data_IF_063333688670
#
_entry.id   IF_063333688670
#
_cell.length_a   1.000
_cell.length_b   1.000
_cell.length_c   1.000
_cell.angle_alpha   90.00
_cell.angle_beta   90.00
_cell.angle_gamma   90.00
#
_symmetry.space_group_name_H-M   'P 1'
#
loop_
_entity.id
_entity.type
_entity.pdbx_description
1 polymer ?
#
# COMPACT_ATOMS: atom_id res chain seq x y z
N UNK A 1 -3.87 -19.17 -9.25
CA UNK A 1 -3.12 -17.91 -9.81
C UNK A 1 -4.04 -17.28 -8.24
N UNK A 2 -3.18 -17.69 -7.25
CA UNK A 2 -3.90 -16.25 -5.91
C UNK A 2 -3.02 -14.98 -6.20
N UNK A 3 -3.04 -14.43 -6.68
CA UNK A 3 -2.10 -12.93 -6.39
C UNK A 3 -2.60 -11.82 -5.44
N UNK A 4 -2.75 -11.07 -4.79
CA UNK A 4 -3.18 -10.12 -4.56
C UNK A 4 -4.10 -9.15 -4.79
N UNK A 5 -3.21 -8.54 -6.43
CA UNK A 5 -3.90 -7.70 -7.42
C UNK A 5 -4.36 -8.34 -8.36
N UNK A 6 -4.91 -7.57 -9.23
CA UNK A 6 -5.33 -8.12 -10.64
C UNK A 6 -4.25 -7.28 -11.39
N UNK A 7 -4.85 -8.32 -12.74
CA UNK A 7 -3.55 -7.44 -13.81
C UNK A 7 -3.27 -6.54 -13.79
N UNK A 8 -4.93 -5.84 -14.73
CA UNK A 8 -5.17 -3.70 -14.28
C UNK A 8 -4.89 -3.23 -13.44
N UNK A 9 -4.55 -3.58 -11.90
CA UNK A 9 -4.01 -3.44 -11.02
C UNK A 9 -2.52 -3.60 -10.85
N UNK A 10 -2.22 -4.64 -10.84
CA UNK A 10 -0.83 -4.36 -11.06
C UNK A 10 -0.15 -3.68 -12.47
N UNK A 11 -1.16 -3.69 -13.59
CA UNK A 11 -0.41 -2.64 -14.73
C UNK A 11 -0.33 -1.12 -14.01
N UNK A 12 -1.52 -0.85 -13.16
CA UNK A 12 -1.51 0.80 -12.46
C UNK A 12 -0.10 0.45 -11.65
N UNK A 13 -0.29 0.16 -10.76
CA UNK A 13 0.81 -0.23 -9.71
C UNK A 13 2.29 0.11 -10.19
N UNK A 14 2.51 -0.50 -11.03
CA UNK A 14 3.73 -0.70 -12.21
C UNK A 14 3.98 0.25 -12.99
N UNK A 15 3.02 1.23 -13.08
CA UNK A 15 3.61 2.54 -13.85
C UNK A 15 4.78 3.48 -13.49
N UNK A 16 5.25 4.97 -13.97
CA UNK A 16 5.82 5.70 -13.37
C UNK A 16 5.32 6.26 -11.48
N UNK A 17 4.76 5.72 -11.07
CA UNK A 17 4.42 6.44 -9.92
C UNK A 17 5.17 6.34 -9.03
N UNK A 18 5.34 7.45 -8.38
CA UNK A 18 6.46 7.36 -6.86
C UNK A 18 5.45 7.71 -6.06
N UNK A 19 4.55 8.43 -5.71
CA UNK A 19 4.02 9.06 -4.58
C UNK A 19 2.58 8.26 -4.11
N UNK A 20 2.51 8.21 -2.76
CA UNK A 20 1.11 7.39 -1.99
C UNK A 20 0.88 8.42 -0.58
N UNK A 21 -0.28 8.22 -0.14
CA UNK A 21 -0.92 8.65 1.49
C UNK A 21 -0.98 7.59 1.97
N UNK A 22 0.52 7.51 3.20
CA UNK A 22 0.38 5.98 4.24
C UNK A 22 -0.67 6.71 5.12
N UNK A 23 -1.39 5.83 6.16
CA UNK A 23 -2.05 5.89 7.20
C UNK A 23 -1.19 4.91 8.47
N UNK A 24 -1.04 5.25 9.24
CA UNK A 24 -0.83 4.48 10.03
C UNK A 24 -1.22 5.08 12.04
N UNK A 25 -1.20 4.66 12.79
CA UNK A 25 -1.45 4.38 13.98
C UNK A 25 -0.83 4.75 15.34
N UNK A 26 -1.20 6.04 16.03
CA UNK A 26 -0.32 6.15 17.47
C UNK A 26 -0.68 5.07 18.53
N UNK A 27 0.22 5.17 19.30
CA UNK A 27 0.04 4.60 20.59
C UNK A 27 -1.27 4.87 21.18
N UNK A 28 -1.80 6.06 21.46
CA UNK A 28 -3.31 6.41 21.88
C UNK A 28 -3.72 6.24 21.36
N UNK A 29 -3.96 5.72 19.84
CA UNK A 29 -5.17 5.43 18.64
C UNK A 29 -5.35 6.80 17.65
N UNK A 30 -4.53 7.85 17.93
CA UNK A 30 -4.58 8.58 17.31
C UNK A 30 -3.88 8.53 15.53
N UNK A 31 -4.91 8.82 14.22
CA UNK A 31 -4.26 8.80 13.27
C UNK A 31 -3.20 9.66 12.39
N UNK A 32 -2.52 8.75 11.86
CA UNK A 32 -1.30 9.53 11.25
C UNK A 32 -1.44 9.18 9.78
N UNK A 33 -1.33 10.43 9.11
CA UNK A 33 -1.20 10.47 7.25
C UNK A 33 -0.28 10.93 7.03
N UNK A 34 0.99 10.84 6.05
CA UNK A 34 1.50 11.07 5.33
C UNK A 34 1.62 11.22 3.91
N UNK A 35 2.44 11.97 3.10
CA UNK A 35 2.92 11.11 1.24
C UNK A 35 3.86 10.57 2.12
N UNK A 36 4.41 9.56 1.08
CA UNK A 36 5.78 8.70 1.38
C UNK A 36 5.91 8.48 -0.17
N UNK A 37 7.10 7.99 -0.24
CA UNK A 37 7.36 7.23 -1.48
C UNK A 37 7.53 5.33 -1.66
N UNK A 38 7.07 5.00 -2.25
CA UNK A 38 6.64 3.51 -2.24
C UNK A 38 7.43 2.57 -3.80
N UNK A 39 7.42 1.21 -3.44
CA UNK A 39 7.62 0.59 -4.44
C UNK A 39 6.84 -1.33 -4.22
N UNK A 40 6.15 -1.56 -5.17
CA UNK A 40 5.40 -2.79 -5.33
C UNK A 40 6.72 -4.34 -5.09
N UNK A 41 6.89 -5.12 -4.23
CA UNK A 41 7.05 -6.32 -4.24
C UNK A 41 6.51 -7.43 -4.90
N UNK A 42 7.19 -7.50 -6.18
CA UNK A 42 5.92 -8.61 -6.97
C UNK A 42 6.52 -10.35 -6.56
N UNK A 43 7.51 -10.43 -5.89
CA UNK A 43 7.68 -11.48 -5.15
C UNK A 43 6.34 -12.07 -3.84
N UNK A 44 6.27 -10.83 -3.05
CA UNK A 44 5.74 -10.66 -2.16
C UNK A 44 4.46 -10.29 -2.37
N UNK A 45 3.37 -10.37 -3.67
CA UNK A 45 2.31 -8.92 -3.71
C UNK A 45 1.97 -7.72 -2.79
N UNK A 46 3.07 -7.15 -1.74
CA UNK A 46 3.03 -6.39 -1.02
C UNK A 46 3.60 -4.93 -1.34
N UNK A 47 3.09 -4.15 -0.87
CA UNK A 47 3.57 -2.74 -0.95
C UNK A 47 4.98 -2.01 0.27
N UNK A 48 6.03 -1.93 -0.52
CA UNK A 48 6.91 -1.51 0.30
C UNK A 48 7.34 0.69 0.30
N UNK A 49 7.33 0.66 1.50
CA UNK A 49 7.64 2.28 1.47
C UNK A 49 9.16 2.58 2.41
N UNK A 50 9.67 3.01 1.95
CA UNK A 50 10.74 3.71 2.09
C UNK A 50 10.75 5.01 1.93
N UNK A 51 12.54 5.37 2.40
CA UNK A 51 12.63 6.76 2.74
C UNK A 51 14.23 7.07 3.59
N UNK A 52 14.30 8.27 3.29
CA UNK A 52 15.31 8.62 4.56
C UNK A 52 15.31 8.03 5.64
N UNK A 53 16.14 8.06 6.72
CA UNK A 53 15.91 8.08 7.79
C UNK A 53 15.08 7.10 8.59
N UNK A 54 14.47 5.91 7.55
CA UNK A 54 13.19 5.48 7.04
C UNK A 54 12.77 5.34 9.62
N UNK A 55 13.66 4.19 9.76
CA UNK A 55 13.87 3.55 10.91
C UNK A 55 13.39 4.64 11.81
N UNK A 56 13.98 5.98 11.90
CA UNK A 56 13.22 6.94 12.75
C UNK A 56 12.26 7.80 12.94
N UNK A 57 11.42 7.64 11.55
CA UNK A 57 10.29 7.87 11.55
C UNK A 57 9.07 7.17 12.55
N UNK A 58 7.73 8.35 12.48
CA UNK A 58 6.89 7.87 13.41
C UNK A 58 6.30 7.13 13.00
N UNK A 59 5.82 7.08 11.52
CA UNK A 59 4.90 6.22 10.40
C UNK A 59 5.80 4.44 11.00
N UNK A 60 7.14 4.54 11.16
CA UNK A 60 7.82 3.04 11.05
C UNK A 60 7.58 2.72 13.00
N UNK A 61 7.95 3.74 13.99
CA UNK A 61 7.82 3.28 15.15
C UNK A 61 6.05 2.33 15.30
N UNK A 62 5.07 3.65 14.74
CA UNK A 62 3.52 3.34 14.88
C UNK A 62 3.15 1.77 14.16
N UNK A 63 3.85 1.06 13.00
CA UNK A 63 4.03 0.15 12.09
C UNK A 63 4.34 -0.97 13.52
N UNK A 64 6.13 -0.76 13.86
CA UNK A 64 6.64 -1.68 14.86
C UNK A 64 5.40 -1.90 15.83
N UNK A 65 4.59 -0.99 16.16
CA UNK A 65 3.65 -1.04 17.67
C UNK A 65 2.52 -2.06 16.95
N UNK A 66 1.74 -1.29 15.90
CA UNK A 66 0.56 -1.77 15.61
C UNK A 66 0.96 -2.59 14.88
N UNK A 67 1.68 -3.19 14.38
CA UNK A 67 1.57 -4.38 12.66
C UNK A 67 0.77 -3.73 11.64
N UNK A 68 0.21 -2.42 11.79
CA UNK A 68 -0.91 -2.07 10.73
C UNK A 68 -0.61 -1.13 9.54
N UNK A 69 -0.85 -1.01 8.75
CA UNK A 69 -1.25 0.22 8.13
C UNK A 69 -2.15 -0.08 6.37
N UNK A 70 -2.19 1.36 6.02
CA UNK A 70 -3.08 1.69 5.09
C UNK A 70 -2.40 2.50 3.91
N UNK A 71 -2.44 1.95 2.79
CA UNK A 71 -2.04 3.29 2.07
C UNK A 71 -2.71 3.18 0.36
N UNK A 72 -2.69 4.71 0.03
CA UNK A 72 -3.58 5.38 -0.97
C UNK A 72 -2.42 5.32 -2.08
N UNK A 73 -2.74 5.11 -2.98
CA UNK A 73 -1.92 5.19 -4.87
C UNK A 73 -3.01 5.63 -5.43
N UNK A 74 -2.58 6.98 -5.67
CA UNK A 74 -3.94 7.69 -6.42
C UNK A 74 -3.06 8.95 -7.65
N UNK A 75 -3.63 9.11 -8.94
CA UNK A 75 -3.41 9.94 -9.87
C UNK A 75 -4.78 10.84 -10.40
N UNK A 76 -4.48 11.51 -11.64
CA UNK A 76 -5.69 11.70 -12.46
C UNK A 76 -5.40 11.33 -13.92
N UNK A 77 -6.32 10.39 -14.26
CA UNK A 77 -6.21 9.81 -15.78
C UNK A 77 -6.42 10.77 -16.75
N UNK A 78 -6.97 12.00 -16.36
CA UNK A 78 -7.48 12.86 -17.01
C UNK A 78 -8.13 14.54 -15.73
N UNK A 79 -7.63 15.51 -16.19
CA UNK A 79 -8.07 16.60 -15.24
C UNK A 79 -9.63 17.76 -16.42
N UNK A 80 -9.85 16.94 -17.67
CA UNK A 80 -10.34 17.18 -18.23
C UNK A 80 -11.00 16.04 -19.13
N UNK A 81 -11.79 15.49 -19.45
CA UNK A 81 -13.13 15.38 -17.86
C UNK A 81 -12.08 14.90 -17.01
N UNK A 82 -12.33 15.61 -15.85
CA UNK A 82 -12.16 14.94 -14.63
C UNK A 82 -12.17 13.31 -13.99
N UNK A 83 -10.78 12.50 -13.89
CA UNK A 83 -10.53 11.37 -14.07
C UNK A 83 -9.98 10.30 -12.86
N UNK A 84 -10.50 10.76 -11.72
CA UNK A 84 -9.18 10.55 -10.84
C UNK A 84 -9.37 8.58 -10.59
N UNK A 85 -7.97 8.03 -10.43
CA UNK A 85 -7.86 6.85 -10.40
C UNK A 85 -7.25 6.27 -8.99
N UNK A 86 -7.40 5.57 -8.51
CA UNK A 86 -6.99 4.79 -7.50
C UNK A 86 -6.70 3.30 -6.81
N UNK A 87 -5.77 3.05 -6.03
CA UNK A 87 -6.09 2.08 -5.24
C UNK A 87 -5.38 2.14 -3.92
N UNK A 88 -6.66 1.70 -3.02
CA UNK A 88 -6.11 1.48 -1.14
C UNK A 88 -5.67 0.11 -1.21
N UNK A 89 -4.78 0.07 -0.30
CA UNK A 89 -4.51 -1.63 0.11
C UNK A 89 -4.83 -1.19 1.75
N UNK A 90 -4.87 -2.12 2.57
CA UNK A 90 -5.22 -2.24 4.13
C UNK A 90 -4.64 -3.40 4.39
N UNK A 91 -3.76 -3.20 5.14
CA UNK A 91 -3.10 -4.65 5.34
C UNK A 91 -2.65 -4.93 6.92
N UNK A 92 -1.81 -5.99 7.09
CA UNK A 92 -0.61 -5.95 7.91
C UNK A 92 0.29 -5.59 7.64
N UNK A 93 1.36 -5.12 8.42
CA UNK A 93 2.22 -4.03 7.97
C UNK A 93 3.47 -4.39 9.18
N UNK A 94 4.37 -4.94 8.34
CA UNK A 94 5.88 -5.21 9.04
C UNK A 94 6.95 -3.84 8.81
N UNK A 95 7.78 -3.81 10.05
CA UNK A 95 8.89 -2.67 9.83
C UNK A 95 9.86 -4.17 9.88
N UNK A 96 10.61 -3.35 8.59
CA UNK A 96 12.11 -4.20 8.22
C UNK A 96 13.02 -3.20 9.02
N UNK A 97 13.98 -3.08 9.49
CA UNK A 97 15.30 -2.02 9.57
C UNK A 97 16.30 -2.65 8.75
N UNK A 98 16.79 -4.06 8.48
CA UNK A 98 17.82 -4.64 7.43
C UNK A 98 17.33 -5.18 6.31
N UNK A 99 17.95 -5.26 5.04
CA UNK A 99 19.20 -4.58 4.71
C UNK A 99 18.90 -3.11 4.75
N UNK A 100 17.64 -2.18 4.34
CA UNK A 100 17.09 -1.53 4.47
C UNK A 100 16.00 -0.77 5.06
N UNK A 101 15.84 -0.09 5.96
CA UNK A 101 14.31 0.44 6.13
C UNK A 101 12.77 0.47 5.42
N UNK A 102 12.55 -0.43 5.60
CA UNK A 102 11.12 -0.12 5.14
C UNK A 102 9.77 -0.48 5.95
N UNK A 103 8.79 -0.36 5.57
CA UNK A 103 7.41 -0.91 6.27
C UNK A 103 7.10 -1.47 4.91
N UNK A 104 6.63 -2.93 5.42
CA UNK A 104 6.04 -3.88 3.75
C UNK A 104 4.41 -4.06 4.54
N UNK A 105 3.50 -3.92 3.36
CA UNK A 105 2.16 -3.83 3.70
C UNK A 105 2.03 -4.84 2.77
N UNK A 106 1.23 -5.88 3.48
CA UNK A 106 1.06 -7.45 3.55
C UNK A 106 -0.81 -6.80 2.79
N UNK A 107 -1.30 -7.11 1.62
CA UNK A 107 -2.87 -6.83 1.49
C UNK A 107 -3.47 -7.61 1.84
N UNK A 108 -4.84 -7.06 2.69
CA UNK A 108 -5.87 -7.83 3.56
C UNK A 108 -7.18 -7.20 2.68
N UNK A 109 -7.10 -6.14 2.68
CA UNK A 109 -8.37 -5.17 1.92
C UNK A 109 -7.78 -4.78 0.43
N UNK A 110 -8.28 -4.77 -0.87
CA UNK A 110 -7.85 -4.11 -1.73
C UNK A 110 -8.96 -3.67 -2.25
N UNK A 111 -9.19 -2.11 -2.37
CA UNK A 111 -10.18 -1.20 -3.30
C UNK A 111 -9.36 -0.30 -4.53
N UNK A 112 -10.00 -0.52 -5.71
CA UNK A 112 -9.61 0.03 -6.73
C UNK A 112 -10.99 0.61 -7.10
N UNK A 113 -9.91 2.16 -8.10
CA UNK A 113 -11.16 2.34 -8.84
C UNK A 113 -10.91 3.64 -10.09
N UNK A 114 -11.39 3.46 -11.26
CA UNK A 114 -11.08 4.31 -12.22
C UNK A 114 -9.69 3.22 -12.84
N UNK A 115 -9.17 2.07 -12.69
CA UNK A 115 -8.28 1.40 -13.10
C UNK A 115 -8.62 0.48 -13.80
N UNK A 116 -9.78 -0.42 -13.53
CA UNK A 116 -10.47 -1.00 -15.03
C UNK A 116 -11.81 -0.32 -15.33
N UNK A 117 -11.90 -1.05 -16.82
CA UNK A 117 -13.68 -0.02 -17.36
C UNK A 117 -14.50 -0.98 -16.25
N UNK A 118 -14.97 -1.45 -15.19
CA UNK A 118 -15.93 -1.85 -14.68
C UNK A 118 -16.46 -1.02 -13.19
N UNK A 119 -15.41 -0.11 -13.04
CA UNK A 119 -16.01 0.98 -12.10
C UNK A 119 -15.03 0.97 -10.76
N UNK A 120 -15.88 1.05 -9.82
CA UNK A 120 -14.97 0.47 -8.35
C UNK A 120 -14.92 -1.27 -7.97
N UNK A 121 -13.63 -1.27 -7.81
CA UNK A 121 -13.42 -2.74 -7.23
C UNK A 121 -13.10 -2.54 -5.70
N UNK A 122 -13.64 -3.98 -5.19
CA UNK A 122 -13.30 -4.27 -3.49
C UNK A 122 -13.31 -5.45 -3.51
N UNK A 123 -11.82 -6.11 -3.00
CA UNK A 123 -12.30 -7.58 -2.06
C UNK A 123 -11.37 -7.62 -0.90
N UNK A 124 -11.59 -8.66 -0.04
CA UNK A 124 -10.71 -8.95 0.75
C UNK A 124 -9.74 -10.04 0.41
N UNK A 125 -8.09 -10.17 0.66
CA UNK A 125 -7.32 -10.99 0.36
C UNK A 125 -6.90 -11.53 1.62
N UNK A 126 -7.53 -13.18 1.12
CA UNK A 126 -6.87 -14.39 2.00
C UNK A 126 -5.16 -14.11 2.40
N UNK A 127 -4.33 -14.40 3.45
CA UNK A 127 -3.37 -14.37 3.22
C UNK A 127 -2.65 -15.79 2.31
N UNK A 128 -1.69 -15.79 2.36
CA UNK A 128 -0.63 -17.07 1.60
C UNK A 128 -1.09 -18.14 2.88
N UNK A 129 -1.71 -19.49 2.42
CA UNK A 129 -1.41 -19.92 3.17
C UNK A 129 0.07 -20.29 3.72
N UNK A 130 0.03 -20.49 4.96
CA UNK A 130 1.70 -20.71 5.73
C UNK A 130 1.33 -22.30 5.14
N UNK A 131 2.96 -22.77 4.39
CA UNK A 131 3.20 -23.93 4.33
C UNK A 131 3.66 -24.62 6.15
N UNK A 132 3.09 -25.20 6.33
CA UNK A 132 4.09 -25.84 7.94
C UNK A 132 4.91 -26.52 7.47
#
# INVERSE_FOLDING_TARGET
MSGAFTDDELGYLRGERRLARLATVGADGTPHVVPVGWSLNSELDAIEVGGREFARTKKFRDVMRTGRAAIVIDDLASTDPWRPRGIEVRGLAEAIEAPRAVIRIHPRRVVSWGIDARGRLSRDVEPPLRGR
#
